data_IF_023763538729
#
_entry.id   IF_023763538729
#
_cell.length_a   1.000
_cell.length_b   1.000
_cell.length_c   1.000
_cell.angle_alpha   90.00
_cell.angle_beta   90.00
_cell.angle_gamma   90.00
#
_symmetry.space_group_name_H-M   'P 1'
#
loop_
_entity.id
_entity.type
_entity.pdbx_description
1 polymer ?
#
# COMPACT_ATOMS: atom_id res chain seq x y z
N UNK A 1 9.18 -23.01 17.76
CA UNK A 1 9.04 -22.31 16.56
C UNK A 1 9.03 -21.27 15.92
N UNK A 2 9.63 -20.34 16.03
CA UNK A 2 9.48 -18.77 15.65
C UNK A 2 8.63 -18.84 14.14
N UNK A 3 7.63 -18.24 14.54
CA UNK A 3 7.09 -18.17 12.73
C UNK A 3 7.73 -16.45 12.62
N UNK A 4 8.45 -17.25 11.42
CA UNK A 4 9.32 -15.70 10.40
C UNK A 4 7.86 -14.90 9.93
N UNK A 5 6.95 -15.49 9.67
CA UNK A 5 6.00 -14.70 8.53
C UNK A 5 5.82 -13.30 9.61
N UNK A 6 5.47 -11.70 8.26
CA UNK A 6 5.07 -10.98 8.95
C UNK A 6 3.87 -10.78 9.76
N UNK A 7 3.61 -10.02 10.74
CA UNK A 7 2.01 -10.30 11.47
C UNK A 7 1.49 -8.89 10.76
N UNK A 8 0.39 -8.95 9.73
CA UNK A 8 -0.58 -7.54 9.85
C UNK A 8 -1.48 -7.48 10.69
N UNK A 9 -1.60 -6.40 11.05
CA UNK A 9 -3.10 -6.08 11.69
C UNK A 9 -3.87 -5.60 11.35
N UNK A 10 -4.87 -6.60 10.91
CA UNK A 10 -5.95 -6.16 10.18
C UNK A 10 -6.73 -5.18 10.78
N UNK A 11 -6.91 -5.65 12.08
CA UNK A 11 -8.07 -5.03 13.19
C UNK A 11 -7.74 -3.12 13.17
N UNK A 12 -6.12 -3.20 13.35
CA UNK A 12 -5.57 -1.41 13.18
C UNK A 12 -5.99 -1.02 11.66
N UNK A 13 -5.73 -1.69 10.57
CA UNK A 13 -6.53 -1.50 9.35
C UNK A 13 -7.47 -1.42 9.16
N UNK A 14 -8.08 -2.20 9.66
CA UNK A 14 -9.82 -1.56 9.54
C UNK A 14 -10.28 0.03 10.15
N UNK A 15 -9.78 -0.08 11.56
CA UNK A 15 -10.13 1.51 12.16
C UNK A 15 -9.73 1.91 11.42
N UNK A 16 -8.52 2.34 10.82
CA UNK A 16 -8.08 3.54 10.31
C UNK A 16 -9.23 2.94 8.88
N UNK A 17 -9.47 2.41 8.26
CA UNK A 17 -10.51 2.69 6.95
C UNK A 17 -11.74 3.39 7.72
N UNK A 18 -12.38 2.93 8.95
CA UNK A 18 -13.41 3.36 9.55
C UNK A 18 -13.25 4.83 9.97
N UNK A 19 -11.78 5.23 10.37
CA UNK A 19 -11.99 6.79 10.18
C UNK A 19 -11.84 7.57 9.06
N UNK A 20 -11.41 7.06 7.90
CA UNK A 20 -11.78 7.54 6.59
C UNK A 20 -13.27 7.78 6.24
N UNK A 21 -13.91 6.62 6.79
CA UNK A 21 -15.32 6.80 6.02
C UNK A 21 -15.78 7.59 6.64
N UNK A 22 -15.88 7.82 7.73
CA UNK A 22 -16.25 9.09 9.06
C UNK A 22 -15.94 10.62 8.57
N UNK A 23 -15.07 10.19 8.35
CA UNK A 23 -14.43 11.84 7.92
C UNK A 23 -14.78 12.31 6.55
N UNK A 24 -14.96 11.27 5.79
CA UNK A 24 -15.71 11.56 3.85
C UNK A 24 -17.15 11.51 4.48
N UNK A 25 -18.00 10.88 5.35
CA UNK A 25 -19.28 11.14 5.59
C UNK A 25 -19.75 10.06 4.98
N UNK A 26 -19.24 8.91 4.80
CA UNK A 26 -19.98 7.18 4.51
C UNK A 26 -19.91 6.05 4.70
N UNK A 27 -21.30 5.57 4.16
CA UNK A 27 -21.84 4.33 5.04
C UNK A 27 -20.73 3.20 4.24
N UNK A 28 -20.67 2.61 4.69
CA UNK A 28 -19.86 1.00 4.56
C UNK A 28 -20.14 0.32 2.78
N UNK A 29 -21.46 0.40 2.71
CA UNK A 29 -21.74 0.19 1.31
C UNK A 29 -21.45 1.38 0.51
N UNK A 30 -21.29 2.40 0.89
CA UNK A 30 -20.84 3.82 -0.50
C UNK A 30 -19.12 3.12 -0.20
N UNK A 31 -18.47 2.93 0.60
CA UNK A 31 -17.35 2.18 0.84
C UNK A 31 -17.18 1.11 -0.28
N UNK A 32 -17.82 0.01 -0.55
CA UNK A 32 -18.04 -1.33 -1.05
C UNK A 32 -18.16 -0.48 -2.50
N UNK A 33 -18.91 0.64 -2.66
CA UNK A 33 -19.52 0.99 -4.34
C UNK A 33 -18.38 1.30 -4.46
N UNK A 34 -17.43 2.12 -4.21
CA UNK A 34 -16.27 3.15 -3.84
C UNK A 34 -15.02 1.99 -4.49
N UNK A 35 -14.90 0.93 -3.89
CA UNK A 35 -13.43 0.78 -3.99
C UNK A 35 -13.67 -1.14 -4.61
N UNK A 36 -15.05 -1.66 -4.68
CA UNK A 36 -15.29 -2.88 -5.31
C UNK A 36 -14.85 -4.42 -4.23
N UNK A 37 -14.96 -3.10 -3.32
CA UNK A 37 -15.01 -4.70 -2.32
C UNK A 37 -16.27 -5.20 -1.41
N UNK A 38 -16.59 -5.98 -1.37
CA UNK A 38 -17.76 -6.97 -1.18
C UNK A 38 -17.74 -6.36 0.89
N UNK A 39 -19.25 -6.49 0.72
CA UNK A 39 -19.65 -5.77 2.12
C UNK A 39 -18.93 -6.93 2.68
N UNK A 40 -19.19 -8.07 2.40
CA UNK A 40 -18.94 -9.21 3.76
C UNK A 40 -17.30 -9.34 3.52
N UNK A 41 -16.85 -8.98 3.19
CA UNK A 41 -15.12 -8.74 2.61
C UNK A 41 -14.48 -7.91 3.89
N UNK A 42 -15.69 -6.47 3.98
CA UNK A 42 -15.31 -5.47 4.95
C UNK A 42 -16.07 -5.77 5.99
N UNK A 43 -16.96 -6.71 6.39
CA UNK A 43 -16.99 -7.13 7.60
C UNK A 43 -16.73 -8.33 8.72
N UNK A 44 -15.58 -9.02 7.50
CA UNK A 44 -14.53 -9.90 8.04
C UNK A 44 -13.79 -9.24 8.33
N UNK A 45 -13.32 -8.39 7.91
CA UNK A 45 -11.93 -7.48 8.05
C UNK A 45 -12.00 -6.87 9.22
N UNK A 46 -13.38 -6.34 9.71
CA UNK A 46 -13.50 -6.04 10.84
C UNK A 46 -13.16 -6.53 12.01
N UNK A 47 -13.52 -8.13 11.88
CA UNK A 47 -13.20 -8.72 13.14
C UNK A 47 -11.88 -9.42 13.11
N UNK A 48 -10.72 -8.92 12.31
CA UNK A 48 -9.39 -9.64 12.16
C UNK A 48 -9.24 -10.24 11.03
N UNK A 49 -10.40 -10.69 9.98
CA UNK A 49 -9.84 -11.63 9.34
C UNK A 49 -9.65 -11.02 7.82
N UNK A 50 -8.21 -12.23 7.42
CA UNK A 50 -7.31 -11.43 6.40
C UNK A 50 -8.36 -11.09 5.02
N UNK A 51 -8.06 -10.08 4.50
CA UNK A 51 -9.39 -10.06 3.00
C UNK A 51 -7.46 -10.60 1.72
N UNK A 52 -8.14 -10.62 0.63
CA UNK A 52 -7.58 -10.88 -0.96
C UNK A 52 -6.67 -9.88 -1.04
N UNK A 53 -5.47 -9.85 -1.67
CA UNK A 53 -4.82 -8.88 -2.32
C UNK A 53 -5.03 -7.84 -3.11
N UNK A 54 -6.05 -8.48 -3.65
CA UNK A 54 -7.25 -7.11 -4.52
C UNK A 54 -7.31 -6.21 -3.52
N UNK A 55 -8.61 -6.90 -2.60
CA UNK A 55 -8.92 -6.06 -2.01
C UNK A 55 -8.60 -5.14 -0.84
N UNK A 56 -7.22 -5.56 -0.39
CA UNK A 56 -6.39 -4.78 0.42
C UNK A 56 -5.34 -3.85 -0.38
N UNK A 57 -5.46 -4.38 -1.72
CA UNK A 57 -4.87 -3.04 -2.32
C UNK A 57 -6.17 -1.98 -2.98
N UNK A 58 -7.35 -2.50 -3.11
CA UNK A 58 -8.02 -1.46 -3.42
C UNK A 58 -8.82 -0.39 -2.53
N UNK A 59 -8.49 -1.32 -1.26
CA UNK A 59 -8.79 -0.01 0.15
C UNK A 59 -7.60 0.79 0.41
N UNK A 60 -6.53 0.31 0.16
CA UNK A 60 -5.45 0.94 0.32
C UNK A 60 -5.34 2.48 -0.72
N UNK A 61 -5.53 1.64 -2.02
CA UNK A 61 -5.80 3.30 -2.43
C UNK A 61 -6.51 4.06 -2.14
N UNK A 62 -7.63 3.71 -2.23
CA UNK A 62 -9.12 4.65 -1.63
C UNK A 62 -8.53 5.09 -0.49
N UNK A 63 -8.42 4.93 0.14
CA UNK A 63 -8.50 4.95 1.56
C UNK A 63 -7.23 6.37 1.83
N UNK A 64 -5.97 5.80 1.01
CA UNK A 64 -4.67 6.93 0.75
C UNK A 64 -3.79 6.09 2.48
N UNK A 65 -4.26 5.04 3.46
CA UNK A 65 -3.65 4.19 4.53
C UNK A 65 -2.83 3.46 4.07
N UNK A 66 -1.37 3.67 4.85
CA UNK A 66 -0.44 2.78 3.87
C UNK A 66 -0.44 1.74 4.99
N UNK A 67 -0.49 0.03 4.13
CA UNK A 67 -0.80 -1.07 4.59
C UNK A 67 0.39 -0.87 5.29
N UNK A 68 1.73 -0.53 5.16
CA UNK A 68 3.00 -0.84 5.74
C UNK A 68 2.96 -0.15 6.97
N UNK A 69 1.96 0.39 7.06
CA UNK A 69 2.06 1.15 8.99
C UNK A 69 1.60 -0.05 9.69
N UNK A 70 0.69 -1.06 9.25
CA UNK A 70 0.17 -1.99 10.07
C UNK A 70 0.99 -2.77 10.38
N UNK A 71 2.44 -3.13 9.87
CA UNK A 71 3.17 -4.10 9.76
C UNK A 71 4.46 -4.03 11.00
N UNK A 72 3.89 -4.38 11.93
CA UNK A 72 5.11 -3.72 13.24
C UNK A 72 6.05 -4.11 13.34
N UNK A 73 6.56 -5.41 12.41
CA UNK A 73 7.87 -5.74 12.14
C UNK A 73 8.85 -4.79 11.38
N UNK A 74 7.71 -4.41 10.20
CA UNK A 74 8.84 -3.81 9.12
C UNK A 74 8.72 -2.29 9.34
N UNK A 75 8.49 -1.40 11.11
CA UNK A 75 8.43 -0.23 11.04
C UNK A 75 9.52 0.03 11.97
N UNK A 76 10.57 -0.80 11.69
CA UNK A 76 12.03 -0.59 12.26
C UNK A 76 12.64 0.91 11.84
N UNK A 77 13.28 1.11 13.02
CA UNK A 77 14.38 2.39 12.50
C UNK A 77 15.44 1.97 11.83
N UNK A 78 15.94 0.68 11.66
CA UNK A 78 16.75 -0.05 10.84
C UNK A 78 16.42 0.01 9.23
N UNK A 79 15.10 -0.36 8.87
CA UNK A 79 14.26 0.08 7.82
C UNK A 79 15.25 1.24 7.41
N UNK A 80 15.78 1.00 5.84
CA UNK A 80 16.54 1.84 5.18
C UNK A 80 15.74 2.00 3.80
N UNK A 81 14.99 3.95 3.42
CA UNK A 81 14.32 3.93 2.40
C UNK A 81 14.76 3.45 0.99
N UNK A 82 14.46 3.03 0.17
CA UNK A 82 14.73 3.08 -0.78
C UNK A 82 14.36 3.65 -1.99
N UNK A 83 15.05 4.48 -2.59
CA UNK A 83 14.99 5.83 -3.06
C UNK A 83 14.30 4.94 -4.59
N UNK A 84 15.31 4.29 -5.27
CA UNK A 84 14.61 3.66 -6.63
C UNK A 84 13.40 3.23 -6.87
N UNK A 85 13.19 2.00 -5.53
CA UNK A 85 12.17 2.01 -5.56
C UNK A 85 10.67 3.15 -4.99
N UNK A 86 11.13 3.99 -4.34
CA UNK A 86 10.17 5.31 -4.50
C UNK A 86 9.84 5.58 -5.76
N UNK A 87 11.27 6.17 -6.15
CA UNK A 87 10.69 6.47 -7.88
C UNK A 87 10.15 6.09 -8.89
N UNK A 88 10.66 4.62 -9.08
CA UNK A 88 9.54 3.92 -9.69
C UNK A 88 7.77 3.55 -9.57
N UNK A 89 7.28 3.69 -7.98
CA UNK A 89 6.22 4.00 -7.58
C UNK A 89 5.67 5.14 -8.59
N UNK A 90 6.41 6.23 -8.25
CA UNK A 90 5.67 7.44 -8.46
C UNK A 90 5.58 7.91 -10.07
N UNK A 91 6.18 6.77 -10.67
CA UNK A 91 6.45 7.14 -12.31
C UNK A 91 4.89 6.21 -12.45
N UNK A 92 4.97 5.23 -11.62
CA UNK A 92 3.60 4.47 -12.08
C UNK A 92 2.18 5.13 -12.25
N UNK A 93 1.88 5.91 -11.04
CA UNK A 93 0.98 6.54 -10.71
C UNK A 93 1.05 8.01 -11.46
N UNK A 94 2.26 8.17 -12.20
CA UNK A 94 1.82 9.41 -13.18
C UNK A 94 0.64 9.12 -14.72
N UNK A 95 -0.30 10.17 -14.76
CA UNK A 95 -1.15 9.46 -15.90
C UNK A 95 -0.67 9.87 -17.37
N UNK A 96 0.34 10.97 -17.38
CA UNK A 96 0.90 11.21 -18.38
C UNK A 96 1.92 9.85 -18.74
N UNK A 97 2.16 9.29 -18.05
CA UNK A 97 3.24 8.00 -18.54
C UNK A 97 2.53 6.79 -19.16
N UNK A 98 2.73 6.13 -20.05
CA UNK A 98 2.02 4.94 -20.12
C UNK A 98 3.50 3.89 -20.11
N UNK A 99 2.86 2.32 -19.67
CA UNK A 99 3.65 1.29 -18.99
C UNK A 99 5.01 1.16 -20.06
N UNK A 100 4.73 1.65 -20.99
CA UNK A 100 6.18 1.28 -21.92
C UNK A 100 7.19 2.67 -21.27
N UNK A 101 6.63 3.78 -21.24
CA UNK A 101 7.41 5.42 -21.05
C UNK A 101 7.77 4.95 -19.39
N UNK A 102 6.83 4.58 -18.46
CA UNK A 102 7.94 4.11 -17.12
C UNK A 102 8.83 3.17 -17.36
N UNK A 103 8.77 1.89 -17.85
CA UNK A 103 9.78 1.07 -18.15
C UNK A 103 11.21 1.35 -18.31
N UNK A 104 10.98 2.34 -19.55
CA UNK A 104 12.39 3.13 -20.02
C UNK A 104 12.45 3.74 -19.16
N UNK A 105 11.64 4.61 -18.66
CA UNK A 105 12.60 6.11 -17.70
C UNK A 105 13.12 5.12 -16.12
N UNK A 106 12.25 4.23 -16.11
CA UNK A 106 13.32 3.14 -14.84
C UNK A 106 14.36 2.60 -15.19
N UNK A 107 14.43 2.68 -16.43
CA UNK A 107 16.08 1.98 -16.90
C UNK A 107 17.08 2.93 -16.89
N UNK A 108 16.76 4.34 -17.47
CA UNK A 108 17.51 5.11 -17.12
C UNK A 108 17.98 5.52 -15.89
N UNK A 109 17.05 5.81 -15.33
CA UNK A 109 17.02 5.89 -13.43
C UNK A 109 17.87 5.25 -13.08
N UNK A 110 17.45 3.68 -12.80
CA UNK A 110 18.67 2.85 -12.36
C UNK A 110 19.60 2.80 -13.31
N UNK A 111 20.24 2.95 -14.33
CA UNK A 111 21.86 2.92 -14.56
C UNK A 111 22.40 4.02 -14.15
N UNK A 112 22.06 5.48 -14.37
CA UNK A 112 22.48 6.59 -13.80
C UNK A 112 22.34 6.72 -12.04
N UNK A 113 21.86 5.90 -11.28
CA UNK A 113 21.54 6.05 -9.95
C UNK A 113 22.84 5.03 -9.52
N UNK A 114 22.78 3.93 -9.95
CA UNK A 114 23.70 3.79 -9.60
C UNK A 114 25.08 3.89 -9.74
N UNK A 115 25.11 4.57 -10.98
CA UNK A 115 26.81 5.34 -11.24
C UNK A 115 27.09 6.25 -10.59
N UNK A 116 26.18 6.64 -10.25
CA UNK A 116 26.53 8.36 -9.00
C UNK A 116 26.21 8.29 -7.63
N UNK A 117 25.54 6.72 -7.46
CA UNK A 117 25.85 6.69 -5.89
C UNK A 117 27.39 6.78 -5.39
N UNK A 118 27.17 7.30 -4.09
CA UNK A 118 28.10 6.91 -3.33
C UNK A 118 28.71 5.40 -2.70
N UNK A 119 29.54 4.89 -2.58
CA UNK A 119 30.08 3.59 -2.35
C UNK A 119 30.79 3.75 -1.65
N UNK A 120 30.62 2.86 -0.60
CA UNK A 120 31.19 2.73 1.11
C UNK A 120 32.02 1.25 1.64
#
# INVERSE_FOLDING_TARGET
>A
MADSSVTFDFFGFSRALDAVRVGRNLNWKQVSEATGVGASTLARMGKGKRPDADSLAALAAWSGVNPADFVPELNSPSLQPNTLADIYGCLRRDPNLSAEATDALDEIIKATYERLRKKE
#
